data_IF_182995435204
#
_entry.id   IF_182995435204
#
_cell.length_a   1.000
_cell.length_b   1.000
_cell.length_c   1.000
_cell.angle_alpha   90.00
_cell.angle_beta   90.00
_cell.angle_gamma   90.00
#
_symmetry.space_group_name_H-M   'P 1'
#
loop_
_entity.id
_entity.type
_entity.pdbx_description
1 polymer ?
#
# COMPACT_ATOMS: atom_id res chain seq x y z
N UNK A 1 -3.79 25.75 -1.64
CA UNK A 1 -3.36 24.89 -0.41
C UNK A 1 -4.32 24.04 0.07
N UNK A 2 -4.34 22.29 -0.88
CA UNK A 2 -5.24 21.66 0.17
C UNK A 2 -5.27 21.36 1.59
N UNK A 3 -6.40 21.05 2.16
CA UNK A 3 -6.15 20.76 3.29
C UNK A 3 -5.49 19.10 3.44
N UNK A 4 -4.64 18.96 4.19
CA UNK A 4 -3.64 17.74 4.73
C UNK A 4 -5.00 16.97 5.25
N UNK A 5 -5.32 15.84 4.51
CA UNK A 5 -6.24 14.57 4.95
C UNK A 5 -6.28 13.92 6.29
N UNK A 6 -6.90 14.25 7.09
CA UNK A 6 -6.33 13.80 8.24
C UNK A 6 -6.55 12.01 8.50
N UNK A 7 -5.42 10.93 8.57
CA UNK A 7 -5.68 9.58 8.72
C UNK A 7 -6.47 9.26 10.12
N UNK A 8 -6.88 8.11 10.00
CA UNK A 8 -7.83 7.64 11.41
C UNK A 8 -6.75 6.14 11.42
N UNK A 9 -6.30 5.94 12.43
CA UNK A 9 -5.56 4.90 12.64
C UNK A 9 -6.15 3.41 12.70
N UNK A 10 -7.43 3.59 13.02
CA UNK A 10 -8.58 2.74 12.53
C UNK A 10 -9.08 2.02 11.42
N UNK A 11 -9.00 2.54 10.00
CA UNK A 11 -9.72 2.77 9.14
C UNK A 11 -8.24 1.89 7.90
N UNK A 12 -8.50 0.96 7.12
CA UNK A 12 -7.79 0.15 6.17
C UNK A 12 -7.31 1.04 5.24
N UNK A 13 -8.72 2.36 4.79
CA UNK A 13 -8.62 2.76 3.71
C UNK A 13 -7.18 3.87 3.89
N UNK A 14 -7.52 4.46 5.24
CA UNK A 14 -6.62 5.49 5.74
C UNK A 14 -5.33 4.91 5.61
N UNK A 15 -4.71 3.68 6.37
CA UNK A 15 -3.62 2.92 5.73
C UNK A 15 -3.34 2.99 4.71
N UNK A 16 -3.76 2.28 3.99
CA UNK A 16 -3.80 2.20 1.82
C UNK A 16 -3.26 3.89 1.77
N UNK A 17 -4.15 5.04 2.06
CA UNK A 17 -3.90 6.13 1.68
C UNK A 17 -2.05 6.44 2.26
N UNK A 18 -2.10 6.65 3.58
CA UNK A 18 -0.48 6.44 4.07
C UNK A 18 0.20 6.22 3.06
N UNK A 19 0.16 4.56 2.96
CA UNK A 19 1.44 3.78 2.35
C UNK A 19 1.24 4.17 0.89
N UNK A 20 0.58 4.61 0.43
CA UNK A 20 0.65 5.44 -1.19
C UNK A 20 1.41 6.32 -1.14
N UNK A 21 0.98 7.48 -0.38
CA UNK A 21 1.53 9.00 -0.41
C UNK A 21 2.87 9.18 -0.02
N UNK A 22 3.20 8.05 1.41
CA UNK A 22 5.09 7.65 1.40
C UNK A 22 5.64 7.54 0.24
N UNK A 23 5.07 6.61 -0.28
CA UNK A 23 5.80 6.03 -1.52
C UNK A 23 6.19 6.87 -2.62
N UNK A 24 4.53 8.03 -3.11
CA UNK A 24 4.79 9.38 -3.78
C UNK A 24 5.83 9.92 -3.48
N UNK A 25 6.09 10.42 -2.17
CA UNK A 25 6.60 11.42 -1.72
C UNK A 25 7.98 11.09 -0.99
N UNK A 26 8.29 9.82 -1.67
CA UNK A 26 9.61 8.82 -0.88
C UNK A 26 10.65 10.01 -1.20
N UNK A 27 10.76 10.65 -2.53
CA UNK A 27 11.86 11.26 -2.66
C UNK A 27 12.33 12.84 -1.96
N UNK A 28 10.99 13.13 -1.35
CA UNK A 28 11.09 14.47 -0.31
C UNK A 28 11.11 13.97 0.89
N UNK A 29 11.60 12.90 1.21
CA UNK A 29 11.28 12.57 2.74
C UNK A 29 12.63 12.70 2.84
N UNK A 30 12.70 12.95 4.19
CA UNK A 30 14.12 13.23 5.07
C UNK A 30 14.75 11.72 5.14
N UNK A 31 16.24 11.87 4.78
CA UNK A 31 16.99 10.84 4.95
C UNK A 31 17.36 9.46 5.89
N UNK A 32 17.03 10.58 7.25
CA UNK A 32 16.71 9.52 8.18
C UNK A 32 15.48 9.20 8.50
N UNK A 33 14.08 9.11 7.79
CA UNK A 33 13.09 8.40 7.37
C UNK A 33 13.29 7.52 6.42
N UNK A 34 13.88 8.26 5.25
CA UNK A 34 14.08 6.95 4.40
C UNK A 34 14.88 5.56 4.49
N UNK A 35 15.85 6.07 5.78
CA UNK A 35 16.49 4.82 6.46
C UNK A 35 15.53 4.16 7.37
N UNK A 36 14.69 4.55 8.05
CA UNK A 36 13.95 3.61 8.95
C UNK A 36 12.54 2.96 7.84
N UNK A 37 12.40 3.43 6.92
CA UNK A 37 11.06 2.76 5.84
C UNK A 37 12.20 2.15 5.02
N UNK A 38 12.90 1.59 4.33
CA UNK A 38 13.90 1.32 3.50
C UNK A 38 13.87 1.86 2.21
N UNK A 39 14.61 1.28 1.14
CA UNK A 39 14.80 1.65 -0.16
C UNK A 39 13.42 1.23 -0.99
N UNK A 40 13.39 2.02 -2.09
CA UNK A 40 11.90 1.10 -2.78
C UNK A 40 12.70 0.31 -3.90
N UNK A 41 11.87 -1.50 -4.18
CA UNK A 41 10.69 -1.09 -4.05
C UNK A 41 10.62 -2.24 -2.15
N UNK A 42 11.46 -3.08 -2.31
CA UNK A 42 11.44 -3.95 -1.53
C UNK A 42 12.15 -3.67 0.07
N UNK A 43 12.96 -2.93 0.14
CA UNK A 43 12.57 -2.35 1.75
C UNK A 43 11.64 -1.70 2.51
N UNK A 44 11.07 -1.11 1.49
CA UNK A 44 10.00 0.08 2.00
C UNK A 44 8.54 -0.93 1.64
N UNK A 45 8.39 -1.82 1.17
CA UNK A 45 7.49 -3.11 1.28
C UNK A 45 7.26 -4.14 2.31
N UNK A 46 8.59 -4.16 2.45
CA UNK A 46 9.29 -4.96 4.03
C UNK A 46 8.68 -4.13 5.18
N UNK A 47 8.70 -2.66 5.14
CA UNK A 47 8.24 -1.89 6.22
C UNK A 47 7.22 -2.23 6.24
N UNK A 48 6.26 -1.91 5.44
CA UNK A 48 4.83 -1.85 5.97
C UNK A 48 4.46 -3.45 5.99
N UNK A 49 4.60 -4.46 5.35
CA UNK A 49 4.20 -5.81 5.43
C UNK A 49 4.71 -6.33 7.13
N UNK A 50 5.88 -5.89 7.51
CA UNK A 50 6.41 -6.36 8.79
C UNK A 50 5.74 -5.80 9.86
N UNK A 51 4.67 -4.50 9.45
CA UNK A 51 4.20 -4.01 10.56
C UNK A 51 2.59 -3.70 10.73
N UNK A 52 2.59 -4.67 9.14
CA UNK A 52 0.70 -4.93 9.04
C UNK A 52 0.59 -6.14 8.12
N UNK A 53 0.75 -7.74 8.99
CA UNK A 53 1.06 -8.79 8.74
C UNK A 53 0.15 -9.36 7.62
N UNK A 54 -1.07 -8.85 7.41
CA UNK A 54 -2.14 -9.19 7.15
C UNK A 54 -2.95 -8.19 6.06
N UNK A 55 -1.99 -7.08 6.03
CA UNK A 55 -2.17 -6.06 5.09
C UNK A 55 -2.43 -6.45 3.63
N UNK A 56 -1.64 -7.48 2.37
CA UNK A 56 -1.74 -8.17 1.33
C UNK A 56 -3.17 -8.57 1.21
N UNK A 57 -2.90 -9.84 2.48
CA UNK A 57 -4.61 -10.52 2.20
C UNK A 57 -5.86 -9.88 2.59
N UNK A 58 -6.10 -8.97 3.51
CA UNK A 58 -7.23 -8.18 3.35
C UNK A 58 -7.11 -7.38 2.07
N UNK A 59 -6.65 -6.99 1.84
CA UNK A 59 -6.50 -5.75 0.63
C UNK A 59 -7.14 -6.95 -0.55
N UNK A 60 -6.47 -8.32 -0.80
CA UNK A 60 -6.65 -9.24 -1.95
C UNK A 60 -8.21 -9.86 -1.21
N UNK A 61 -8.63 -10.17 -0.53
CA UNK A 61 -10.08 -10.30 0.56
C UNK A 61 -10.87 -9.31 -0.27
N UNK A 62 -10.93 -7.90 0.16
CA UNK A 62 -11.29 -6.84 -0.44
C UNK A 62 -11.79 -6.31 -1.64
N UNK A 63 -10.92 -6.97 -2.53
CA UNK A 63 -11.03 -6.60 -3.93
C UNK A 63 -12.40 -7.93 -4.70
N UNK A 64 -12.15 -9.16 -3.94
CA UNK A 64 -12.50 -10.21 -4.16
C UNK A 64 -14.05 -10.06 -3.81
N UNK A 65 -14.23 -9.81 -2.73
CA UNK A 65 -15.49 -9.82 -1.94
C UNK A 65 -16.39 -8.41 -2.72
N UNK A 66 -16.18 -7.16 -3.22
CA UNK A 66 -16.53 -6.39 -4.10
C UNK A 66 -16.53 -6.78 -5.34
N UNK A 67 -16.21 -8.10 -5.76
CA UNK A 67 -16.16 -8.26 -7.60
C UNK A 67 -15.76 -7.63 -8.72
N UNK A 68 -14.47 -7.01 -7.78
CA UNK A 68 -12.94 -6.39 -8.53
C UNK A 68 -11.77 -6.98 -9.76
N UNK A 69 -11.94 -8.28 -8.84
CA UNK A 69 -11.03 -9.56 -9.34
C UNK A 69 -11.52 -9.08 -10.90
N UNK A 70 -12.27 -9.38 -11.64
CA UNK A 70 -12.49 -9.24 -13.12
C UNK A 70 -12.30 -7.91 -14.12
N UNK A 71 -11.89 -7.14 -13.36
CA UNK A 71 -11.78 -5.61 -13.63
C UNK A 71 -10.26 -5.22 -14.19
N UNK A 72 -10.29 -4.89 -15.66
CA UNK A 72 -8.66 -4.76 -16.04
C UNK A 72 -7.76 -4.32 -15.22
N UNK A 73 -7.86 -3.48 -14.11
CA UNK A 73 -6.82 -2.84 -13.20
C UNK A 73 -6.54 -3.66 -12.15
N UNK A 74 -7.13 -5.08 -11.90
CA UNK A 74 -7.23 -5.71 -10.61
C UNK A 74 -6.97 -7.12 -11.00
N UNK A 75 -7.16 -7.69 -12.44
CA UNK A 75 -7.35 -8.65 -12.82
C UNK A 75 -5.97 -9.59 -13.13
N UNK A 76 -4.98 -8.75 -13.27
CA UNK A 76 -3.55 -9.26 -13.53
C UNK A 76 -3.04 -10.26 -11.94
N UNK A 77 -3.22 -9.45 -10.86
CA UNK A 77 -3.32 -10.06 -9.22
C UNK A 77 -4.55 -11.36 -8.80
N UNK A 78 -5.33 -11.49 -10.08
CA UNK A 78 -6.21 -13.20 -9.58
C UNK A 78 -5.63 -13.89 -10.24
N UNK A 79 -4.76 -13.89 -11.18
CA UNK A 79 -4.83 -15.00 -12.54
C UNK A 79 -2.91 -15.56 -11.94
N UNK A 80 -3.06 -16.46 -12.65
CA UNK A 80 -1.64 -17.61 -12.61
C UNK A 80 -1.03 -16.45 -13.35
N UNK A 81 0.34 -16.17 -12.78
CA UNK A 81 1.53 -15.67 -13.36
C UNK A 81 1.88 -16.27 -14.70
N UNK A 82 2.04 -15.52 -15.67
CA UNK A 82 2.12 -16.68 -17.23
C UNK A 82 3.63 -16.63 -16.91
N UNK A 83 3.56 -18.05 -17.50
CA UNK A 83 5.26 -18.58 -17.78
C UNK A 83 5.97 -17.54 -18.70
#
# INVERSE_FOLDING_TARGET
MGKQRKYTGTRLLDLLRALRNKKNHYEDMPDKLKKDVGPLPDGYLSFWTRKFPNLLIICWNVVYEVEWDQVDRFKEYYEPASP
#
